data_IF_900992696454
#
_entry.id   IF_900992696454
#
_cell.length_a   1.000
_cell.length_b   1.000
_cell.length_c   1.000
_cell.angle_alpha   90.00
_cell.angle_beta   90.00
_cell.angle_gamma   90.00
#
_symmetry.space_group_name_H-M   'P 1'
#
loop_
_entity.id
_entity.type
_entity.pdbx_description
1 polymer ?
#
# COMPACT_ATOMS: atom_id res chain seq x y z
N UNK A 1 1.76 -53.15 16.51
CA UNK A 1 0.71 -53.89 16.59
C UNK A 1 0.29 -54.66 18.08
N UNK A 2 -0.74 -54.48 17.92
CA UNK A 2 -1.49 -53.80 19.43
C UNK A 2 -1.46 -54.91 20.71
N UNK A 3 -2.05 -54.82 21.76
CA UNK A 3 -3.51 -55.04 22.10
C UNK A 3 -4.00 -53.62 22.82
N UNK A 4 -5.44 -53.20 23.61
CA UNK A 4 -6.55 -53.78 23.26
C UNK A 4 -7.13 -52.73 23.62
N UNK A 5 -8.37 -53.04 22.42
CA UNK A 5 -10.13 -51.82 23.08
C UNK A 5 -10.32 -52.19 24.17
N UNK A 6 -11.29 -51.30 25.16
CA UNK A 6 -12.46 -51.50 25.88
C UNK A 6 -13.21 -50.64 25.45
N UNK A 7 -14.51 -51.36 25.45
CA UNK A 7 -15.53 -50.29 25.06
C UNK A 7 -16.24 -49.87 26.80
N UNK A 8 -17.13 -48.75 26.53
CA UNK A 8 -18.18 -47.96 26.74
C UNK A 8 -19.05 -48.59 27.98
N UNK A 9 -19.75 -47.21 28.74
CA UNK A 9 -21.02 -47.96 29.16
C UNK A 9 -21.22 -46.87 30.07
N UNK A 10 -21.83 -45.76 30.61
CA UNK A 10 -23.12 -45.50 30.86
C UNK A 10 -23.30 -44.34 31.90
N UNK A 11 -24.44 -43.80 31.99
CA UNK A 11 -25.22 -42.65 32.93
C UNK A 11 -24.36 -41.62 33.34
N UNK A 12 -25.28 -40.50 32.81
CA UNK A 12 -25.79 -39.42 32.98
C UNK A 12 -25.65 -38.96 34.48
N UNK A 13 -25.60 -37.50 34.60
CA UNK A 13 -25.98 -36.86 35.54
C UNK A 13 -26.31 -35.13 34.77
N UNK A 14 -27.53 -34.50 35.09
CA UNK A 14 -27.78 -33.04 34.76
C UNK A 14 -27.54 -32.31 35.76
N UNK A 15 -26.76 -31.31 34.94
CA UNK A 15 -26.49 -29.63 36.04
C UNK A 15 -27.18 -28.74 34.65
N UNK A 16 -27.29 -28.18 34.77
CA UNK A 16 -27.40 -26.64 34.05
C UNK A 16 -27.02 -25.72 35.26
N UNK A 17 -25.88 -25.06 34.60
CA UNK A 17 -25.61 -23.84 35.26
C UNK A 17 -25.05 -22.91 33.94
N UNK A 18 -26.32 -21.74 33.74
CA UNK A 18 -25.97 -20.94 33.28
C UNK A 18 -25.19 -19.72 33.97
N UNK A 19 -23.97 -19.23 33.35
CA UNK A 19 -22.61 -18.00 33.65
C UNK A 19 -22.47 -17.22 32.49
N UNK A 20 -23.09 -16.11 32.52
CA UNK A 20 -22.26 -14.95 31.59
C UNK A 20 -21.29 -14.65 32.08
N UNK A 21 -20.47 -14.30 31.23
CA UNK A 21 -18.98 -14.08 31.37
C UNK A 21 -18.50 -13.64 29.78
N UNK A 22 -18.63 -12.57 29.62
CA UNK A 22 -18.00 -11.55 28.14
C UNK A 22 -16.99 -11.09 28.73
N UNK A 23 -15.78 -11.20 28.42
CA UNK A 23 -15.16 -9.87 28.07
C UNK A 23 -14.34 -10.66 26.72
N UNK A 24 -14.30 -9.98 25.19
CA UNK A 24 -13.57 -8.39 24.67
C UNK A 24 -12.23 -8.85 24.07
N UNK A 25 -12.37 -9.06 23.30
CA UNK A 25 -11.23 -8.51 22.38
C UNK A 25 -9.69 -8.85 22.25
N UNK A 26 -9.34 -9.90 21.13
CA UNK A 26 -8.48 -9.63 20.63
C UNK A 26 -8.68 -10.04 19.22
N UNK A 27 -8.63 -8.18 18.29
CA UNK A 27 -8.17 -8.48 16.90
C UNK A 27 -6.70 -8.94 16.48
N UNK A 28 -7.06 -9.93 16.15
CA UNK A 28 -6.04 -10.88 15.33
C UNK A 28 -6.08 -10.21 14.05
N UNK A 29 -5.92 -9.25 13.41
CA UNK A 29 -5.89 -8.75 12.19
C UNK A 29 -4.82 -9.17 11.18
N UNK A 30 -5.29 -10.43 10.56
CA UNK A 30 -4.65 -10.88 9.70
C UNK A 30 -4.47 -9.62 8.69
N UNK A 31 -3.18 -9.23 8.23
CA UNK A 31 -2.42 -8.49 7.02
C UNK A 31 -3.53 -9.11 5.94
N UNK A 32 -4.76 -8.37 5.49
CA UNK A 32 -5.37 -8.73 4.31
C UNK A 32 -4.31 -8.38 3.41
N UNK A 33 -3.98 -9.58 2.49
CA UNK A 33 -3.35 -9.47 1.13
C UNK A 33 -3.80 -8.66 0.78
N UNK A 34 -3.47 -7.20 0.27
CA UNK A 34 -4.60 -6.09 -0.18
C UNK A 34 -4.54 -7.12 -1.66
N UNK A 35 -5.54 -6.98 -2.41
CA UNK A 35 -5.89 -7.66 -3.89
C UNK A 35 -4.66 -6.95 -4.96
N UNK A 36 -4.16 -7.60 -5.70
CA UNK A 36 -3.25 -6.30 -6.44
C UNK A 36 -4.24 -5.45 -7.01
N UNK A 37 -3.87 -4.53 -6.68
CA UNK A 37 -4.21 -2.87 -7.02
C UNK A 37 -3.69 -3.03 -8.88
N UNK A 38 -5.59 -3.23 -9.41
CA UNK A 38 -5.44 -2.90 -10.39
C UNK A 38 -4.82 -2.08 -10.78
N UNK A 39 -3.30 -1.93 -11.82
CA UNK A 39 -2.70 -1.01 -11.83
C UNK A 39 -4.00 0.24 -12.84
N UNK A 40 -4.05 1.70 -12.15
CA UNK A 40 -4.85 2.61 -13.07
C UNK A 40 -4.16 2.38 -14.59
N UNK A 41 -4.98 2.73 -15.30
CA UNK A 41 -4.73 2.74 -16.47
C UNK A 41 -3.50 4.08 -16.89
N UNK A 42 -2.44 3.43 -17.05
CA UNK A 42 -1.15 4.39 -17.66
C UNK A 42 -1.75 5.94 -18.60
N UNK A 43 -2.06 6.62 -18.37
CA UNK A 43 -2.59 7.95 -18.79
C UNK A 43 -0.88 8.23 -19.48
N UNK A 44 -0.66 8.21 -20.41
CA UNK A 44 0.66 8.13 -21.14
C UNK A 44 0.58 9.56 -21.89
N UNK A 45 -0.86 10.13 -21.55
CA UNK A 45 -0.72 11.24 -21.69
C UNK A 45 -0.90 12.83 -20.71
N UNK A 46 -0.74 12.43 -19.36
CA UNK A 46 -0.79 13.29 -18.06
C UNK A 46 0.79 13.57 -17.98
N UNK A 47 0.67 14.70 -17.76
CA UNK A 47 1.65 16.01 -17.13
C UNK A 47 1.74 15.58 -15.62
N UNK A 48 2.84 14.65 -15.63
CA UNK A 48 3.19 14.37 -14.03
C UNK A 48 4.28 15.32 -12.98
N UNK A 49 4.30 15.92 -12.38
CA UNK A 49 4.84 16.92 -11.20
C UNK A 49 5.20 15.57 -9.89
N UNK A 50 6.25 16.42 -9.39
CA UNK A 50 6.86 15.45 -7.96
C UNK A 50 5.66 16.87 -6.55
N UNK A 51 5.02 16.02 -5.73
CA UNK A 51 4.73 16.28 -4.76
C UNK A 51 5.86 17.16 -3.98
N UNK A 52 5.60 18.16 -4.00
CA UNK A 52 6.91 18.98 -2.81
C UNK A 52 6.23 18.98 -1.15
N UNK A 53 7.18 19.11 0.08
CA UNK A 53 6.89 19.15 1.33
C UNK A 53 5.28 19.79 1.64
N UNK A 54 5.37 21.11 1.22
CA UNK A 54 4.55 22.27 1.31
C UNK A 54 2.99 22.20 0.43
N UNK A 55 3.05 21.02 -0.29
CA UNK A 55 1.97 20.50 -0.84
C UNK A 55 2.02 21.11 -2.64
N UNK A 56 2.90 21.38 -2.52
CA UNK A 56 3.77 22.34 -4.10
C UNK A 56 3.60 21.25 -4.94
N UNK A 57 3.22 22.03 -6.32
CA UNK A 57 4.14 20.68 -7.98
C UNK A 57 5.42 21.46 -8.34
N UNK A 58 6.29 20.18 -8.31
CA UNK A 58 7.64 20.35 -8.47
C UNK A 58 8.18 20.16 -9.85
N UNK A 59 8.22 20.01 -10.76
CA UNK A 59 9.09 19.95 -11.89
C UNK A 59 9.87 18.22 -11.87
N UNK A 60 9.70 17.09 -12.68
CA UNK A 60 10.46 15.74 -12.32
C UNK A 60 11.86 16.36 -12.74
N UNK A 61 12.29 17.34 -13.01
CA UNK A 61 13.75 17.87 -13.38
C UNK A 61 14.66 17.78 -12.33
N UNK A 62 13.97 17.74 -11.11
CA UNK A 62 14.52 17.84 -9.54
C UNK A 62 15.03 16.51 -9.55
N UNK A 63 14.08 15.28 -9.88
CA UNK A 63 14.48 13.87 -9.87
C UNK A 63 15.18 14.06 -10.76
N UNK A 64 15.42 13.71 -12.36
CA UNK A 64 16.08 13.81 -13.11
C UNK A 64 17.74 14.32 -12.98
N UNK A 65 17.67 15.19 -12.77
CA UNK A 65 19.11 15.81 -12.06
C UNK A 65 19.70 15.50 -10.86
N UNK A 66 19.09 15.14 -10.03
CA UNK A 66 20.07 14.57 -9.07
C UNK A 66 20.46 13.09 -9.49
N UNK A 67 19.87 12.22 -9.89
CA UNK A 67 19.97 10.49 -10.00
C UNK A 67 20.10 10.59 -12.03
N UNK A 68 20.97 10.24 -12.25
CA UNK A 68 21.39 10.40 -13.64
C UNK A 68 20.56 9.27 -14.35
N UNK A 69 20.83 8.66 -13.87
CA UNK A 69 19.98 6.91 -13.68
C UNK A 69 18.24 7.45 -14.04
N UNK A 70 17.96 8.19 -13.61
CA UNK A 70 16.49 9.14 -13.73
C UNK A 70 16.11 10.28 -15.06
N UNK A 71 17.06 9.86 -15.64
CA UNK A 71 17.08 11.24 -16.92
C UNK A 71 15.96 10.31 -17.86
N UNK A 72 15.03 11.25 -18.28
CA UNK A 72 13.88 11.17 -18.78
C UNK A 72 13.01 10.41 -18.67
N UNK A 73 12.56 10.16 -16.99
CA UNK A 73 11.45 9.47 -16.37
C UNK A 73 10.17 10.74 -16.34
N UNK A 74 9.30 10.21 -16.72
CA UNK A 74 8.09 11.20 -17.19
C UNK A 74 7.04 10.79 -16.28
N UNK A 75 6.95 9.52 -15.63
CA UNK A 75 5.93 8.73 -14.57
C UNK A 75 6.32 8.07 -14.15
N UNK A 76 5.38 8.07 -12.57
CA UNK A 76 5.70 7.13 -11.91
C UNK A 76 5.70 5.96 -11.91
N UNK A 77 5.19 5.45 -13.24
CA UNK A 77 5.28 3.88 -13.31
C UNK A 77 6.83 3.47 -14.47
N UNK A 78 7.60 4.47 -14.86
CA UNK A 78 8.45 4.78 -15.87
C UNK A 78 9.71 4.61 -14.44
N UNK A 79 9.34 5.60 -13.57
CA UNK A 79 10.53 5.55 -12.35
C UNK A 79 10.57 4.37 -11.73
N UNK A 80 9.37 3.13 -11.12
CA UNK A 80 9.22 2.07 -10.88
C UNK A 80 9.76 1.20 -11.63
N UNK A 81 9.65 1.40 -12.72
CA UNK A 81 10.13 0.47 -14.00
C UNK A 81 11.98 0.42 -14.08
N UNK A 82 12.57 1.68 -14.20
CA UNK A 82 13.97 1.86 -13.58
C UNK A 82 14.30 1.11 -12.41
N UNK A 83 13.82 1.26 -11.21
CA UNK A 83 14.15 0.91 -10.23
C UNK A 83 13.89 -0.80 -10.16
N UNK A 84 12.87 -1.39 -10.99
CA UNK A 84 13.39 -2.90 -11.11
C UNK A 84 14.42 -3.51 -11.83
N UNK A 85 14.69 -2.29 -13.14
CA UNK A 85 15.81 -2.48 -13.90
C UNK A 85 17.28 -2.69 -13.44
N UNK A 86 17.29 -1.80 -12.34
CA UNK A 86 18.57 -1.48 -11.14
C UNK A 86 18.62 -2.67 -10.16
N UNK A 87 17.67 -3.75 -10.18
CA UNK A 87 17.51 -4.25 -8.79
C UNK A 87 17.19 -4.16 -7.73
N UNK A 88 16.11 -2.83 -7.79
CA UNK A 88 15.45 -3.03 -6.65
C UNK A 88 13.89 -3.04 -6.31
N UNK A 89 13.45 -3.40 -5.48
CA UNK A 89 11.71 -3.72 -5.23
C UNK A 89 11.12 -2.04 -4.88
N UNK A 90 10.57 -1.66 -5.62
CA UNK A 90 9.75 -0.12 -5.66
C UNK A 90 8.24 -1.01 -5.39
N UNK A 91 8.16 -0.45 -4.62
CA UNK A 91 6.54 0.12 -4.10
C UNK A 91 6.06 1.35 -4.93
N UNK A 92 4.58 0.92 -5.47
CA UNK A 92 4.04 2.37 -6.12
C UNK A 92 2.62 1.38 -4.91
N UNK A 93 2.41 3.15 -4.53
CA UNK A 93 1.25 3.04 -3.97
C UNK A 93 -0.04 4.37 -4.99
N UNK A 94 -1.23 3.89 -5.37
CA UNK A 94 -2.34 5.15 -5.61
C UNK A 94 -3.08 5.15 -4.50
N UNK A 95 -2.97 6.84 -4.72
CA UNK A 95 -3.92 7.57 -3.53
C UNK A 95 -4.75 8.39 -3.92
N UNK A 96 -6.33 8.05 -3.92
CA UNK A 96 -7.28 8.38 -4.94
C UNK A 96 -8.01 9.24 -3.99
N UNK A 97 -7.95 9.26 -2.67
CA UNK A 97 -8.89 10.17 -2.22
C UNK A 97 -8.18 11.24 -1.33
N UNK A 98 -9.82 12.38 -1.38
CA UNK A 98 -9.25 13.73 -1.74
C UNK A 98 -9.21 14.37 -2.88
N UNK A 99 -8.91 15.63 -2.53
CA UNK A 99 -8.90 16.65 -3.99
C UNK A 99 -7.68 16.66 -4.58
N UNK A 100 -6.73 15.81 -4.39
CA UNK A 100 -5.70 16.05 -5.02
C UNK A 100 -4.63 14.13 -5.08
N UNK A 101 -5.38 13.78 -6.32
CA UNK A 101 -5.03 12.14 -6.32
C UNK A 101 -3.46 12.32 -6.50
N UNK A 102 -2.77 11.16 -6.26
CA UNK A 102 -1.26 11.45 -6.08
C UNK A 102 -0.83 9.48 -6.14
N UNK A 103 0.54 9.55 -6.43
CA UNK A 103 1.18 8.43 -6.76
C UNK A 103 2.33 7.89 -6.19
N UNK A 104 2.37 7.43 -5.19
CA UNK A 104 3.58 7.19 -4.37
C UNK A 104 4.16 6.15 -4.95
N UNK A 105 5.72 6.52 -5.14
CA UNK A 105 6.84 5.44 -5.22
C UNK A 105 7.67 5.21 -4.71
N UNK A 106 8.04 3.83 -3.94
CA UNK A 106 9.13 3.71 -2.87
C UNK A 106 9.81 2.48 -2.93
N UNK A 107 11.17 2.96 -2.96
CA UNK A 107 12.33 2.18 -3.06
C UNK A 107 13.22 2.55 -1.83
N UNK A 108 12.97 1.63 -0.66
CA UNK A 108 13.71 2.20 0.64
C UNK A 108 15.00 1.66 0.17
N UNK A 109 15.71 0.69 -0.46
CA UNK A 109 16.82 -0.15 -1.30
C UNK A 109 17.49 1.26 -2.29
N UNK A 110 16.47 2.40 -2.70
CA UNK A 110 17.68 3.19 -3.02
C UNK A 110 17.40 4.43 -2.90
N UNK A 111 16.90 4.80 -1.39
CA UNK A 111 16.35 5.90 -0.94
C UNK A 111 15.29 6.81 -1.55
N UNK A 112 14.89 6.24 -2.09
CA UNK A 112 13.26 7.02 -2.96
C UNK A 112 12.11 6.84 -2.23
N UNK A 113 11.65 7.84 -2.17
CA UNK A 113 10.59 8.01 -1.36
C UNK A 113 10.12 9.34 -2.10
N UNK A 114 9.10 9.31 -3.34
CA UNK A 114 8.41 10.55 -3.99
C UNK A 114 6.91 10.28 -3.96
N UNK A 115 6.56 11.44 -4.00
CA UNK A 115 4.68 10.67 -4.61
C UNK A 115 4.92 12.04 -5.87
N UNK A 116 4.13 11.34 -7.11
CA UNK A 116 3.67 12.13 -8.21
C UNK A 116 2.22 12.15 -8.17
N UNK A 117 2.06 13.69 -8.48
CA UNK A 117 0.59 14.60 -8.87
C UNK A 117 0.62 14.84 -10.31
N UNK A 118 -0.93 14.68 -11.10
CA UNK A 118 -0.71 15.18 -12.31
C UNK A 118 -1.07 16.81 -12.22
N UNK A 119 -0.56 17.19 -13.12
CA UNK A 119 -0.79 18.69 -13.27
C UNK A 119 -1.85 19.16 -13.25
N UNK A 120 -3.17 18.64 -13.46
CA UNK A 120 -4.36 19.40 -13.23
C UNK A 120 -4.81 18.90 -11.76
N UNK A 121 -4.59 19.20 -10.78
CA UNK A 121 -4.13 18.31 -9.29
C UNK A 121 -3.50 19.38 -9.03
N UNK A 122 -2.26 20.10 -9.47
CA UNK A 122 -1.28 21.12 -9.29
C UNK A 122 -2.08 22.20 -7.95
N UNK A 123 -2.94 23.23 -8.63
CA UNK A 123 -3.13 24.23 -8.10
C UNK A 123 -4.19 23.90 -7.00
N UNK A 124 -4.54 22.62 -7.10
CA UNK A 124 -5.92 22.25 -5.85
C UNK A 124 -4.94 22.32 -4.16
N UNK A 125 -5.70 23.48 -3.97
CA UNK A 125 -5.11 23.12 -2.25
C UNK A 125 -5.80 21.79 -1.50
N UNK A 126 -5.03 21.23 -0.76
CA UNK A 126 -5.49 19.92 -0.31
C UNK A 126 -6.54 20.76 1.20
N UNK A 127 -7.19 20.22 1.15
CA UNK A 127 -8.50 21.12 2.16
C UNK A 127 -7.74 20.67 3.62
N UNK A 128 -7.15 22.00 4.01
CA UNK A 128 -7.29 21.91 5.49
C UNK A 128 -8.07 21.21 6.27
N UNK A 129 -7.90 20.34 6.99
CA UNK A 129 -9.00 19.51 7.87
C UNK A 129 -8.66 19.58 9.45
#
# INVERSE_FOLDING_TARGET
>A
MPPNAYCNRGRGFLVAATLLAMPIVTQGAQPAKAPPAKAAPLDDKAVWFLAGRNGECTSLSMLQNKVVEFKQVKSPYQLSDKLKAMGHKPEIKEFKAGVRPAVEVRAPSAGIHVMFIKQEHCDKRPAEK
#
